data_IF_031221674837
#
_entry.id   IF_031221674837
#
_cell.length_a   1.000
_cell.length_b   1.000
_cell.length_c   1.000
_cell.angle_alpha   90.00
_cell.angle_beta   90.00
_cell.angle_gamma   90.00
#
_symmetry.space_group_name_H-M   'P 1'
#
loop_
_entity.id
_entity.type
_entity.pdbx_description
1 polymer ?
#
# COMPACT_ATOMS: atom_id res chain seq x y z
N UNK A 1 55.35 -22.03 50.32
CA UNK A 1 56.32 -21.80 49.26
C UNK A 1 55.31 -22.35 48.00
N UNK A 2 54.98 -20.57 47.29
CA UNK A 2 54.01 -20.78 46.15
C UNK A 2 54.34 -21.08 44.55
N UNK A 3 54.84 -22.45 44.00
CA UNK A 3 55.27 -22.38 42.66
C UNK A 3 55.33 -21.23 41.97
N UNK A 4 56.39 -21.11 41.07
CA UNK A 4 56.42 -19.78 40.28
C UNK A 4 55.94 -20.51 38.95
N UNK A 5 54.94 -19.61 37.74
CA UNK A 5 54.69 -20.58 36.96
C UNK A 5 55.92 -20.56 35.52
N UNK A 6 55.54 -22.00 35.00
CA UNK A 6 56.52 -22.09 34.34
C UNK A 6 56.82 -21.10 32.71
N UNK A 7 58.08 -21.06 32.45
CA UNK A 7 57.83 -19.84 31.19
C UNK A 7 57.00 -19.74 30.12
N UNK A 8 56.87 -21.00 29.66
CA UNK A 8 55.99 -21.71 28.59
C UNK A 8 54.75 -21.09 28.99
N UNK A 9 53.88 -20.69 29.99
CA UNK A 9 52.73 -20.77 30.52
C UNK A 9 52.22 -19.26 30.34
N UNK A 10 53.61 -18.53 30.02
CA UNK A 10 53.35 -16.78 30.25
C UNK A 10 53.45 -16.40 28.61
N UNK A 11 54.16 -17.81 27.95
CA UNK A 11 53.95 -16.91 26.50
C UNK A 11 52.94 -17.61 26.18
N UNK A 12 51.95 -18.59 26.21
CA UNK A 12 50.52 -18.95 26.26
C UNK A 12 49.42 -17.88 26.54
N UNK A 13 49.49 -17.46 27.33
CA UNK A 13 48.64 -15.93 28.47
C UNK A 13 48.51 -14.81 27.53
N UNK A 14 50.53 -14.72 26.87
CA UNK A 14 50.10 -13.05 26.32
C UNK A 14 49.51 -13.32 24.34
N UNK A 15 49.91 -14.77 23.97
CA UNK A 15 49.34 -15.23 22.89
C UNK A 15 47.74 -15.25 22.73
N UNK A 16 47.23 -15.68 23.79
CA UNK A 16 45.75 -15.22 23.85
C UNK A 16 45.21 -14.33 24.44
N UNK A 17 46.15 -13.39 25.23
CA UNK A 17 45.85 -11.80 25.50
C UNK A 17 45.61 -10.86 23.82
N UNK A 18 46.65 -11.68 22.96
CA UNK A 18 46.48 -10.58 22.21
C UNK A 18 45.90 -11.09 20.85
N UNK A 19 45.52 -12.49 21.02
CA UNK A 19 43.97 -12.64 20.14
C UNK A 19 42.70 -11.85 20.22
N UNK A 20 42.52 -12.08 21.84
CA UNK A 20 41.36 -11.44 22.23
C UNK A 20 41.35 -10.11 22.28
N UNK A 21 42.90 -9.34 22.29
CA UNK A 21 42.98 -7.55 21.76
C UNK A 21 42.10 -7.34 20.06
N UNK A 22 42.72 -8.76 19.80
CA UNK A 22 42.75 -8.06 18.29
C UNK A 22 41.29 -8.70 17.54
N UNK A 23 40.33 -9.71 18.20
CA UNK A 23 39.49 -9.82 18.11
C UNK A 23 38.37 -8.95 18.50
N UNK A 24 38.66 -8.20 19.46
CA UNK A 24 37.56 -6.90 20.35
C UNK A 24 37.96 -5.55 19.39
N UNK A 25 39.49 -5.86 18.83
CA UNK A 25 39.16 -4.67 17.85
C UNK A 25 38.55 -4.97 16.87
N UNK A 26 38.78 -5.92 15.89
CA UNK A 26 38.08 -6.63 14.74
C UNK A 26 36.33 -6.13 15.02
N UNK A 27 36.02 -6.47 16.18
CA UNK A 27 34.69 -6.47 17.25
C UNK A 27 34.31 -4.95 16.97
N UNK A 28 34.70 -4.35 17.28
CA UNK A 28 34.82 -2.89 17.31
C UNK A 28 35.03 -2.14 16.34
N UNK A 29 35.55 -2.59 15.11
CA UNK A 29 35.53 -1.91 13.77
C UNK A 29 34.43 -2.23 13.10
N UNK A 30 33.97 -3.63 13.16
CA UNK A 30 32.88 -4.20 12.53
C UNK A 30 31.54 -3.28 13.10
N UNK A 31 31.16 -3.22 14.35
CA UNK A 31 30.64 -2.48 14.79
C UNK A 31 30.26 -1.00 14.35
N UNK A 32 31.78 -0.17 14.44
CA UNK A 32 31.91 1.19 13.85
C UNK A 32 31.57 1.16 12.26
N UNK A 33 32.09 0.12 11.57
CA UNK A 33 31.67 0.35 10.14
C UNK A 33 30.18 0.14 10.27
N UNK A 34 29.46 -0.91 10.65
CA UNK A 34 28.13 -1.20 11.12
C UNK A 34 27.20 0.29 11.23
N UNK A 35 27.80 0.95 12.29
CA UNK A 35 27.44 1.91 12.94
C UNK A 35 27.44 3.34 11.64
N UNK A 36 28.70 3.25 11.23
CA UNK A 36 28.96 4.51 10.13
C UNK A 36 28.36 4.31 8.81
N UNK A 37 27.72 2.92 8.40
CA UNK A 37 26.94 2.85 7.05
C UNK A 37 25.58 2.45 7.58
N UNK A 38 25.22 2.73 8.87
CA UNK A 38 23.65 2.41 9.04
C UNK A 38 23.20 3.33 8.30
N UNK A 39 21.84 2.85 7.74
CA UNK A 39 21.02 3.56 6.85
C UNK A 39 20.64 4.97 7.93
N UNK A 40 20.73 6.51 7.60
CA UNK A 40 20.29 7.57 8.75
C UNK A 40 19.47 8.34 7.65
N UNK A 41 18.62 9.06 8.40
CA UNK A 41 17.99 10.13 8.07
C UNK A 41 18.42 11.16 6.43
N UNK A 42 17.73 10.83 5.64
CA UNK A 42 17.75 12.29 4.79
C UNK A 42 17.22 12.92 3.97
N UNK A 43 17.20 14.21 4.02
CA UNK A 43 16.33 15.25 3.66
C UNK A 43 16.74 16.27 2.43
N UNK A 44 16.16 16.19 1.14
CA UNK A 44 16.92 16.85 0.16
C UNK A 44 15.69 17.98 0.02
N UNK A 45 15.05 19.12 0.16
CA UNK A 45 13.99 19.36 0.39
C UNK A 45 13.64 19.97 -0.69
N UNK A 46 14.82 20.81 -1.44
CA UNK A 46 15.23 21.29 -3.01
C UNK A 46 15.04 20.14 -4.17
N UNK A 47 14.92 19.10 -3.76
CA UNK A 47 14.97 18.08 -5.07
C UNK A 47 13.18 18.23 -5.40
N UNK A 48 12.95 18.30 -6.60
CA UNK A 48 11.65 18.58 -7.46
C UNK A 48 10.10 18.05 -6.58
N UNK A 49 9.45 19.64 -6.06
CA UNK A 49 8.21 19.75 -5.52
C UNK A 49 7.55 20.30 -5.74
N UNK A 50 6.40 20.09 -6.45
CA UNK A 50 5.25 20.84 -6.78
C UNK A 50 4.45 21.23 -5.94
N UNK A 51 4.06 21.94 -5.24
CA UNK A 51 3.24 22.92 -4.75
C UNK A 51 1.74 22.77 -5.01
N UNK A 52 1.00 22.54 -3.83
CA UNK A 52 -0.66 22.18 -4.32
C UNK A 52 -1.34 23.12 -5.49
N UNK A 53 -1.51 23.05 -6.43
CA UNK A 53 -2.40 23.63 -7.76
C UNK A 53 -3.29 24.02 -7.08
N UNK A 54 -3.75 25.42 -6.55
CA UNK A 54 -5.21 25.99 -6.46
C UNK A 54 -6.09 26.15 -7.80
N UNK A 55 -6.55 24.73 -7.91
CA UNK A 55 -7.81 24.57 -8.71
C UNK A 55 -8.84 25.18 -8.01
N UNK A 56 -9.72 25.82 -8.09
CA UNK A 56 -11.24 26.14 -7.72
C UNK A 56 -11.64 25.06 -8.09
N UNK A 57 -12.53 24.35 -7.55
CA UNK A 57 -13.56 23.60 -7.80
C UNK A 57 -14.47 24.04 -8.83
N UNK A 58 -14.31 23.36 -10.15
CA UNK A 58 -15.66 23.98 -10.93
C UNK A 58 -17.22 23.85 -10.20
N UNK A 59 -18.40 24.93 -10.16
CA UNK A 59 -19.78 24.81 -9.37
C UNK A 59 -19.93 23.34 -9.74
N UNK A 60 -20.49 22.87 -8.51
CA UNK A 60 -21.06 21.49 -8.46
C UNK A 60 -22.32 21.11 -9.73
N UNK A 61 -22.55 20.49 -10.55
CA UNK A 61 -22.81 20.00 -11.69
C UNK A 61 -24.59 19.69 -10.65
N UNK A 62 -25.63 20.84 -11.11
CA UNK A 62 -26.88 20.41 -10.38
C UNK A 62 -27.38 18.47 -10.48
N UNK A 63 -27.69 18.21 -9.48
CA UNK A 63 -28.11 16.57 -8.89
C UNK A 63 -28.90 15.96 -10.02
N UNK A 64 -27.99 15.12 -10.98
CA UNK A 64 -28.29 14.36 -11.94
C UNK A 64 -29.11 12.78 -10.99
N UNK A 65 -30.37 12.80 -11.40
CA UNK A 65 -30.84 11.52 -10.35
C UNK A 65 -30.17 10.38 -10.53
N UNK A 66 -29.21 9.79 -11.34
CA UNK A 66 -28.02 9.04 -11.57
C UNK A 66 -27.51 9.05 -10.93
N UNK A 67 -26.98 8.18 -9.85
CA UNK A 67 -25.88 7.72 -9.20
C UNK A 67 -24.74 7.32 -10.38
N UNK A 68 -23.63 8.69 -10.38
CA UNK A 68 -22.77 8.17 -11.36
C UNK A 68 -21.26 7.86 -9.94
N UNK A 69 -21.64 7.65 -9.17
CA UNK A 69 -20.10 8.04 -8.40
C UNK A 69 -19.24 6.91 -8.45
N UNK A 70 -17.91 6.89 -8.77
CA UNK A 70 -17.02 5.45 -8.83
C UNK A 70 -15.72 6.34 -7.48
N UNK A 71 -15.62 4.71 -6.94
CA UNK A 71 -13.93 4.49 -6.31
C UNK A 71 -13.65 3.31 -7.27
N UNK A 72 -13.35 3.43 -8.02
CA UNK A 72 -12.88 1.87 -8.99
C UNK A 72 -11.67 1.51 -9.30
N UNK A 73 -10.34 1.79 -8.02
CA UNK A 73 -9.69 1.02 -7.40
C UNK A 73 -9.24 1.52 -6.19
N UNK A 74 -8.47 0.33 -5.60
CA UNK A 74 -8.02 1.01 -4.67
C UNK A 74 -6.72 2.20 -4.76
N UNK A 75 -6.88 2.71 -3.05
CA UNK A 75 -6.36 4.16 -3.15
C UNK A 75 -6.86 5.67 -3.91
N UNK A 76 -8.43 5.34 -4.02
CA UNK A 76 -8.87 6.09 -5.02
C UNK A 76 -8.82 6.45 -6.71
N UNK A 77 -7.57 7.60 -6.49
CA UNK A 77 -7.58 7.18 -8.33
C UNK A 77 -6.52 6.53 -8.68
N UNK A 78 -5.73 7.65 -9.65
CA UNK A 78 -4.66 6.50 -10.43
C UNK A 78 -2.91 7.00 -9.94
N UNK A 79 -3.25 7.92 -9.39
CA UNK A 79 -2.24 8.08 -8.36
C UNK A 79 -1.83 7.67 -6.54
N UNK A 80 -2.75 6.52 -6.38
CA UNK A 80 -3.23 5.83 -5.16
C UNK A 80 -2.49 6.75 -3.83
N UNK A 81 -3.71 8.15 -4.36
CA UNK A 81 -3.52 9.08 -3.19
C UNK A 81 -4.09 8.79 -1.79
N UNK A 82 -4.94 7.56 -1.88
CA UNK A 82 -5.74 7.59 -0.64
C UNK A 82 -6.68 8.56 -0.22
N UNK A 83 -6.93 9.08 -0.95
CA UNK A 83 -7.81 10.77 -0.34
C UNK A 83 -9.07 11.35 -1.12
N UNK A 84 -9.80 11.04 -0.02
CA UNK A 84 -11.65 11.46 -0.79
C UNK A 84 -11.85 12.83 -0.10
N UNK A 85 -12.13 13.64 -0.37
CA UNK A 85 -12.69 14.93 0.01
C UNK A 85 -13.96 15.15 -0.41
N UNK A 86 -14.54 14.60 -1.30
CA UNK A 86 -16.15 14.53 -1.80
C UNK A 86 -16.87 16.15 -1.19
N UNK A 87 -17.96 16.60 -1.78
CA UNK A 87 -18.56 17.82 -1.63
C UNK A 87 -19.15 17.57 0.08
N UNK A 88 -19.55 16.54 0.80
CA UNK A 88 -20.09 17.08 2.42
C UNK A 88 -19.18 14.97 2.27
N UNK A 89 -18.08 15.19 2.78
CA UNK A 89 -17.86 13.86 3.75
C UNK A 89 -17.84 13.66 4.71
N UNK A 90 -18.97 12.37 4.87
CA UNK A 90 -18.95 11.99 6.11
C UNK A 90 -18.11 12.21 7.44
N UNK A 91 -19.02 12.69 8.72
CA UNK A 91 -17.88 12.72 9.73
C UNK A 91 -18.41 11.68 11.13
N UNK A 92 -17.63 11.13 11.85
CA UNK A 92 -17.78 10.49 12.88
C UNK A 92 -19.00 11.61 13.78
N UNK A 93 -20.12 10.96 14.86
CA UNK A 93 -20.13 9.48 14.48
C UNK A 93 -21.10 8.70 13.83
N UNK A 94 -20.76 7.63 13.99
CA UNK A 94 -21.67 6.84 12.87
C UNK A 94 -22.64 5.96 13.04
N UNK A 95 -23.46 5.22 12.57
CA UNK A 95 -24.22 4.31 13.15
C UNK A 95 -23.82 3.34 12.00
N UNK A 96 -24.33 2.15 12.51
CA UNK A 96 -24.28 0.81 11.35
C UNK A 96 -26.06 1.06 10.55
N UNK A 97 -25.50 1.08 9.14
CA UNK A 97 -26.81 0.84 8.05
C UNK A 97 -26.90 -0.37 8.08
N UNK A 98 -25.98 -1.07 7.42
CA UNK A 98 -26.68 -2.66 7.67
C UNK A 98 -24.81 -3.19 7.57
N UNK A 99 -24.50 -4.77 7.60
CA UNK A 99 -23.66 -5.34 7.36
C UNK A 99 -23.91 -6.93 6.55
N UNK A 100 -22.71 -6.88 6.23
CA UNK A 100 -22.58 -8.46 5.05
C UNK A 100 -21.45 -8.77 5.73
N UNK A 101 -22.09 -10.33 6.06
CA UNK A 101 -20.81 -11.46 6.50
C UNK A 101 -20.64 -12.28 5.22
N UNK A 102 -19.46 -11.89 5.16
CA UNK A 102 -18.43 -13.41 4.30
C UNK A 102 -17.62 -14.29 5.55
N UNK A 103 -17.40 -14.97 5.00
CA UNK A 103 -16.64 -16.42 5.65
C UNK A 103 -15.03 -16.19 5.44
N UNK A 104 -14.80 -15.93 4.44
CA UNK A 104 -13.43 -15.64 4.30
C UNK A 104 -12.95 -13.92 5.01
N UNK A 105 -11.56 -13.91 4.86
CA UNK A 105 -10.91 -12.55 5.20
C UNK A 105 -11.32 -11.32 3.87
N UNK A 106 -11.84 -9.96 4.06
CA UNK A 106 -11.81 -9.36 3.40
C UNK A 106 -10.60 -8.17 3.56
N UNK A 107 -9.48 -8.71 3.17
CA UNK A 107 -8.07 -7.85 3.37
C UNK A 107 -8.32 -5.98 2.93
N UNK A 108 -9.00 -6.37 1.52
CA UNK A 108 -9.44 -4.89 1.02
C UNK A 108 -10.57 -4.60 1.28
N UNK A 109 -10.80 -2.71 1.43
CA UNK A 109 -12.44 -2.48 1.01
C UNK A 109 -12.62 -2.85 -0.35
N UNK A 110 -14.22 -2.74 -0.37
CA UNK A 110 -14.40 -2.51 -1.58
C UNK A 110 -14.34 -1.33 -2.50
N UNK A 111 -14.36 -1.53 -4.16
CA UNK A 111 -14.23 -0.47 -5.32
C UNK A 111 -15.55 -0.09 -4.92
N UNK A 112 -15.77 0.86 -5.58
CA UNK A 112 -17.83 1.48 -5.54
C UNK A 112 -17.59 1.79 -7.22
N UNK A 113 -18.92 1.41 -7.90
CA UNK A 113 -19.44 1.91 -9.27
C UNK A 113 -21.02 2.13 -8.95
N UNK A 114 -21.62 3.21 -8.86
CA UNK A 114 -23.21 3.19 -9.11
C UNK A 114 -23.53 3.17 -7.65
N UNK A 115 -24.62 1.99 -7.95
CA UNK A 115 -25.23 1.23 -6.89
C UNK A 115 -24.64 -0.35 -6.43
N UNK A 116 -23.43 -0.42 -6.63
CA UNK A 116 -22.79 -1.32 -6.31
C UNK A 116 -21.20 -1.48 -5.78
N UNK A 117 -21.42 -2.31 -4.99
CA UNK A 117 -19.71 -2.82 -4.05
C UNK A 117 -18.86 -3.65 -4.52
N UNK A 118 -18.34 -3.94 -5.34
CA UNK A 118 -17.33 -5.19 -5.28
C UNK A 118 -16.27 -5.11 -4.95
N UNK A 119 -16.08 -6.28 -4.56
CA UNK A 119 -14.58 -6.92 -3.88
C UNK A 119 -14.41 -8.59 -4.25
N UNK A 120 -13.60 -8.84 -3.78
CA UNK A 120 -12.71 -10.26 -3.62
C UNK A 120 -12.21 -10.48 -2.38
N UNK A 121 -12.51 -11.70 -2.02
CA UNK A 121 -12.36 -12.03 -0.23
C UNK A 121 -10.45 -12.76 -0.69
N UNK A 122 -10.09 -13.23 0.58
CA UNK A 122 -9.18 -14.03 0.60
C UNK A 122 -8.67 -14.99 -0.46
N UNK A 123 -10.45 -15.89 -0.31
CA UNK A 123 -10.53 -17.60 -0.97
C UNK A 123 -10.67 -17.19 -2.04
N UNK A 124 -10.49 -15.96 -3.05
CA UNK A 124 -10.66 -15.77 -4.52
C UNK A 124 -11.69 -16.32 -5.17
N UNK A 125 -13.03 -15.93 -3.85
CA UNK A 125 -14.21 -15.35 -4.46
C UNK A 125 -14.40 -13.78 -4.68
N UNK A 126 -14.88 -13.38 -5.80
CA UNK A 126 -15.36 -12.12 -6.45
C UNK A 126 -16.84 -11.91 -6.01
N UNK A 127 -16.99 -10.95 -5.77
CA UNK A 127 -19.34 -10.30 -4.93
C UNK A 127 -19.15 -8.96 -5.78
N UNK A 128 -20.51 -8.92 -6.14
CA UNK A 128 -20.60 -7.69 -5.91
C UNK A 128 -22.01 -7.58 -5.56
N UNK A 129 -22.20 -6.43 -4.28
CA UNK A 129 -22.97 -6.31 -3.27
C UNK A 129 -23.55 -5.11 -3.81
N UNK A 130 -25.18 -5.17 -3.54
CA UNK A 130 -26.21 -3.56 -3.67
C UNK A 130 -25.82 -2.94 -2.26
N UNK A 131 -25.29 -1.81 -2.98
CA UNK A 131 -24.80 -0.74 -2.16
C UNK A 131 -25.72 -0.18 -0.82
N UNK A 132 -26.90 0.24 -1.71
CA UNK A 132 -28.34 -0.10 -0.12
C UNK A 132 -28.78 -0.71 0.43
N UNK A 133 -28.39 -2.17 0.30
CA UNK A 133 -29.17 -3.27 1.61
C UNK A 133 -28.08 -3.94 1.75
N UNK A 134 -26.70 -3.82 0.83
CA UNK A 134 -25.66 -5.19 1.15
C UNK A 134 -25.38 -6.71 1.02
N UNK A 135 -27.21 -6.71 -0.07
CA UNK A 135 -27.19 -8.05 -0.32
C UNK A 135 -26.80 -7.67 -1.79
N UNK A 136 -26.29 -9.33 -1.57
CA UNK A 136 -25.47 -10.17 -2.51
C UNK A 136 -25.89 -9.93 -3.98
N UNK A 137 -25.54 -9.50 -4.99
CA UNK A 137 -26.07 -9.15 -6.27
C UNK A 137 -25.56 -10.39 -7.22
N UNK A 138 -24.17 -10.99 -6.59
CA UNK A 138 -23.67 -12.02 -7.43
C UNK A 138 -22.28 -12.55 -7.24
N UNK A 139 -21.95 -13.69 -7.08
CA UNK A 139 -20.56 -14.41 -6.61
C UNK A 139 -19.86 -15.91 -7.60
N UNK A 140 -18.72 -15.00 -8.04
CA UNK A 140 -17.71 -16.11 -8.61
C UNK A 140 -16.69 -16.50 -8.22
N UNK A 141 -16.60 -17.59 -7.98
CA UNK A 141 -14.56 -18.31 -7.88
C UNK A 141 -14.21 -17.75 -8.79
N UNK A 142 -12.55 -17.09 -8.82
CA UNK A 142 -11.87 -17.23 -9.44
C UNK A 142 -10.36 -17.91 -9.31
N UNK A 143 -9.96 -18.07 -8.22
CA UNK A 143 -8.80 -19.16 -7.87
C UNK A 143 -9.28 -19.33 -6.24
N UNK A 144 -8.38 -19.06 -5.31
CA UNK A 144 -7.83 -20.05 -4.12
C UNK A 144 -7.41 -18.82 -3.09
N UNK A 145 -6.98 -17.93 -3.73
CA UNK A 145 -6.03 -16.73 -2.92
C UNK A 145 -5.97 -15.95 -3.33
N UNK A 146 -6.94 -14.98 -2.72
CA UNK A 146 -6.70 -13.14 -3.32
C UNK A 146 -6.23 -12.68 -2.14
N UNK A 147 -5.04 -11.61 -2.28
CA UNK A 147 -4.69 -10.46 -1.77
C UNK A 147 -4.68 -9.52 -2.10
N UNK A 148 -5.42 -8.83 -3.17
CA UNK A 148 -5.37 -7.72 -3.75
C UNK A 148 -7.49 -7.07 -3.90
N UNK A 149 -6.63 -5.71 -4.10
CA UNK A 149 -7.88 -4.96 -4.14
C UNK A 149 -8.72 -5.35 -5.64
N UNK A 150 -9.42 -5.63 -6.03
CA UNK A 150 -9.38 -5.75 -7.52
C UNK A 150 -9.54 -3.98 -8.07
N UNK A 151 -9.92 -3.71 -9.20
CA UNK A 151 -10.27 -2.68 -9.97
C UNK A 151 -11.38 -2.60 -11.21
N UNK A 152 -12.09 -1.93 -11.31
CA UNK A 152 -12.94 -1.46 -12.01
C UNK A 152 -12.54 -0.45 -13.44
N UNK A 153 -12.99 -1.20 -14.36
CA UNK A 153 -13.00 -0.95 -16.24
C UNK A 153 -14.22 0.06 -16.28
N UNK A 154 -14.39 1.03 -16.03
CA UNK A 154 -15.99 1.46 -15.93
C UNK A 154 -16.77 1.69 -17.74
N UNK A 155 -15.68 1.95 -18.61
CA UNK A 155 -16.08 1.82 -20.03
C UNK A 155 -16.51 0.28 -20.56
N UNK A 156 -15.37 -0.27 -20.32
CA UNK A 156 -15.45 -1.95 -20.21
C UNK A 156 -16.70 -2.51 -19.56
N UNK A 157 -17.33 -1.86 -18.39
CA UNK A 157 -18.14 -2.73 -17.77
C UNK A 157 -17.80 -4.12 -17.21
N UNK A 158 -16.12 -3.65 -17.01
CA UNK A 158 -15.75 -4.82 -16.25
C UNK A 158 -14.66 -4.94 -14.82
N UNK A 159 -14.90 -5.58 -14.08
CA UNK A 159 -14.17 -5.88 -12.82
C UNK A 159 -12.88 -6.66 -13.13
N UNK A 160 -11.79 -6.22 -12.71
CA UNK A 160 -10.51 -7.12 -12.46
C UNK A 160 -9.81 -7.54 -11.59
N UNK A 161 -9.41 -8.75 -11.70
CA UNK A 161 -9.21 -8.72 -10.13
C UNK A 161 -8.15 -10.13 -10.29
N UNK A 162 -6.75 -9.76 -9.19
CA UNK A 162 -5.52 -10.44 -9.29
C UNK A 162 -5.88 -11.48 -8.57
N UNK A 163 -5.49 -12.95 -8.56
CA UNK A 163 -4.95 -14.06 -8.02
C UNK A 163 -3.90 -14.60 -7.57
N UNK A 164 -3.57 -14.84 -6.39
CA UNK A 164 -2.37 -15.63 -5.62
C UNK A 164 -2.45 -17.46 -6.74
N UNK A 165 -3.08 -18.40 -6.16
CA UNK A 165 -3.46 -19.00 -6.78
C UNK A 165 -4.32 -19.78 -7.56
N UNK A 166 -4.56 -20.66 -8.78
CA UNK A 166 -5.38 -21.64 -8.88
C UNK A 166 -6.33 -22.70 -8.28
N UNK A 167 -4.99 -23.35 -7.23
CA UNK A 167 -5.07 -24.34 -6.74
C UNK A 167 -5.42 -24.32 -5.09
N UNK A 168 -6.53 -25.14 -4.55
CA UNK A 168 -7.25 -25.01 -3.42
C UNK A 168 -5.96 -25.33 -2.23
N UNK A 169 -4.64 -25.29 -2.53
CA UNK A 169 -3.66 -25.67 -1.66
C UNK A 169 -2.68 -24.68 -1.69
N UNK A 170 -2.93 -24.10 -1.80
CA UNK A 170 -1.92 -22.40 -1.79
C UNK A 170 -1.62 -21.60 -0.33
N UNK A 171 -0.59 -21.53 -0.10
CA UNK A 171 -0.77 -20.82 1.42
C UNK A 171 0.07 -19.38 0.74
N UNK A 172 -0.03 -18.58 1.69
CA UNK A 172 0.30 -16.86 1.33
C UNK A 172 2.30 -17.01 1.64
N UNK A 173 2.46 -18.35 2.01
CA UNK A 173 4.12 -18.57 2.36
C UNK A 173 4.75 -18.95 0.85
N UNK A 174 3.96 -20.00 -0.07
CA UNK A 174 4.04 -20.11 -1.34
C UNK A 174 4.05 -19.74 -2.42
N UNK A 175 4.91 -19.43 -3.05
CA UNK A 175 4.85 -18.55 -4.30
C UNK A 175 4.56 -19.53 -5.59
N UNK A 176 3.16 -19.57 -5.96
CA UNK A 176 3.07 -20.85 -6.44
C UNK A 176 2.84 -20.10 -8.14
N UNK A 177 3.88 -20.95 -8.56
CA UNK A 177 3.89 -20.88 -10.21
C UNK A 177 2.43 -20.96 -10.89
N UNK A 178 1.24 -20.10 -10.57
CA UNK A 178 0.23 -20.82 -11.12
C UNK A 178 -1.00 -19.32 -10.48
N UNK A 179 -0.40 -18.64 -10.36
CA UNK A 179 -1.42 -17.07 -10.40
C UNK A 179 -2.32 -16.99 -11.72
N UNK A 180 -3.59 -15.92 -11.65
CA UNK A 180 -4.58 -16.38 -12.09
C UNK A 180 -4.63 -14.28 -12.09
N UNK A 181 -4.76 -13.83 -13.52
CA UNK A 181 -5.44 -12.61 -13.64
C UNK A 181 -6.36 -12.83 -14.77
N UNK A 182 -7.82 -12.39 -13.90
CA UNK A 182 -9.27 -12.27 -14.91
C UNK A 182 -10.24 -10.64 -14.53
N UNK A 183 -10.91 -10.99 -15.65
CA UNK A 183 -11.53 -9.66 -15.80
C UNK A 183 -13.00 -10.51 -16.01
N UNK A 184 -14.18 -9.99 -15.39
CA UNK A 184 -15.41 -10.01 -14.47
C UNK A 184 -16.42 -9.37 -14.97
N UNK A 185 -17.72 -9.68 -16.16
CA UNK A 185 -18.58 -8.57 -16.10
C UNK A 185 -19.07 -8.29 -14.69
N UNK A 186 -19.33 -6.52 -15.03
CA UNK A 186 -19.48 -5.58 -13.32
C UNK A 186 -21.19 -6.38 -13.68
N UNK A 187 -22.02 -6.22 -14.54
CA UNK A 187 -23.21 -6.79 -14.23
C UNK A 187 -23.51 -8.27 -13.55
N UNK A 188 -23.24 -9.20 -14.28
CA UNK A 188 -23.60 -10.66 -13.66
C UNK A 188 -22.18 -11.41 -13.18
N UNK A 189 -21.24 -11.00 -13.36
CA UNK A 189 -19.71 -11.98 -12.42
C UNK A 189 -19.41 -12.70 -13.37
N UNK A 190 -20.33 -13.22 -14.57
CA UNK A 190 -18.89 -14.08 -15.36
C UNK A 190 -17.88 -13.35 -15.73
N UNK A 191 -16.91 -14.72 -16.15
CA UNK A 191 -15.64 -14.33 -16.55
C UNK A 191 -15.98 -13.82 -18.09
N UNK A 192 -15.06 -13.30 -18.38
CA UNK A 192 -15.30 -12.56 -19.42
C UNK A 192 -13.88 -13.11 -20.34
N UNK A 193 -12.71 -13.07 -19.43
CA UNK A 193 -11.63 -13.63 -20.07
C UNK A 193 -10.80 -14.06 -18.84
N UNK A 194 -9.90 -14.77 -19.09
CA UNK A 194 -9.05 -15.33 -17.47
C UNK A 194 -7.75 -15.67 -18.23
N UNK A 195 -6.73 -15.20 -17.97
CA UNK A 195 -5.27 -15.20 -18.33
C UNK A 195 -4.26 -16.12 -16.61
N UNK A 196 -3.90 -17.35 -17.27
CA UNK A 196 -3.11 -17.27 -16.55
C UNK A 196 -1.42 -16.91 -16.41
N UNK A 197 -0.97 -16.60 -15.21
CA UNK A 197 0.36 -15.84 -15.31
C UNK A 197 1.57 -17.34 -14.40
N UNK A 198 2.53 -16.43 -14.99
CA UNK A 198 3.84 -17.80 -14.46
C UNK A 198 3.63 -17.53 -12.86
N UNK A 199 3.37 -16.55 -12.72
CA UNK A 199 3.60 -16.25 -11.25
C UNK A 199 2.42 -15.89 -9.76
N UNK A 200 2.28 -16.16 -8.69
CA UNK A 200 1.23 -15.30 -8.24
C UNK A 200 1.55 -13.97 -8.06
N UNK A 201 -0.30 -13.46 -8.20
CA UNK A 201 0.03 -11.61 -7.97
C UNK A 201 -1.29 -11.46 -6.56
N UNK A 202 -0.25 -10.60 -5.62
CA UNK A 202 -0.73 -9.46 -4.76
C UNK A 202 -1.02 -8.24 -5.06
N UNK A 203 -0.70 -8.11 -6.25
CA UNK A 203 0.11 -6.82 -7.16
C UNK A 203 -2.52 -6.18 -7.32
N UNK A 204 -2.61 -5.21 -6.51
CA UNK A 204 -3.72 -4.34 -6.99
C UNK A 204 -3.47 -3.68 -8.07
N UNK A 205 -4.73 -4.30 -9.22
CA UNK A 205 -4.76 -3.25 -10.32
C UNK A 205 -4.97 -2.53 -10.09
N UNK A 206 -4.18 -1.23 -11.42
CA UNK A 206 -5.15 -0.23 -12.01
C UNK A 206 -5.69 -0.23 -13.96
N UNK A 207 -6.72 -0.32 -13.75
CA UNK A 207 -7.31 0.04 -14.80
C UNK A 207 -7.16 1.41 -15.34
N UNK A 208 -7.03 1.27 -16.24
CA UNK A 208 -6.72 3.43 -17.08
C UNK A 208 -7.03 3.15 -18.74
N UNK A 209 -7.68 3.79 -19.15
CA UNK A 209 -8.22 3.87 -20.62
C UNK A 209 -9.06 2.20 -20.87
N UNK A 210 -8.16 1.73 -22.28
CA UNK A 210 -8.60 0.66 -22.60
C UNK A 210 -7.41 -0.44 -22.21
N UNK A 211 -6.39 -0.43 -20.96
CA UNK A 211 -4.84 -1.03 -20.32
C UNK A 211 -5.65 -1.23 -18.67
N UNK A 212 -5.09 -2.34 -18.28
CA UNK A 212 -5.01 -2.72 -17.11
C UNK A 212 -3.37 -3.25 -16.61
N UNK A 213 -2.78 -2.67 -15.54
CA UNK A 213 -1.55 -2.51 -15.31
C UNK A 213 -1.43 -3.21 -13.76
N UNK A 214 -0.20 -4.63 -13.62
CA UNK A 214 -0.73 -5.21 -12.61
C UNK A 214 1.16 -5.62 -12.38
N UNK A 215 1.38 -6.12 -10.98
CA UNK A 215 3.25 -6.33 -11.28
C UNK A 215 2.43 -8.37 -10.64
N UNK A 216 3.82 -8.95 -10.52
CA UNK A 216 3.45 -10.48 -10.01
C UNK A 216 4.56 -10.78 -9.08
N UNK A 217 4.77 -11.92 -8.38
CA UNK A 217 5.70 -12.02 -7.25
C UNK A 217 6.91 -13.01 -7.66
N UNK A 218 7.07 -13.18 -9.47
CA UNK A 218 7.77 -13.75 -10.62
C UNK A 218 8.88 -11.99 -10.72
N UNK A 219 8.60 -10.95 -10.39
CA UNK A 219 8.70 -9.79 -11.02
C UNK A 219 8.36 -8.72 -12.43
N UNK A 220 7.49 -10.32 -12.35
CA UNK A 220 6.81 -9.24 -13.57
C UNK A 220 5.76 -8.35 -13.88
N UNK A 221 5.84 -6.75 -14.65
CA UNK A 221 4.82 -6.07 -14.90
C UNK A 221 4.14 -6.68 -15.71
N UNK A 222 3.10 -6.19 -15.76
CA UNK A 222 1.64 -6.64 -16.74
C UNK A 222 1.57 -5.22 -17.15
N UNK A 223 1.13 -4.86 -18.65
CA UNK A 223 0.51 -4.00 -19.19
C UNK A 223 -0.89 -5.15 -20.28
N UNK A 224 -1.94 -5.41 -20.22
CA UNK A 224 -2.89 -5.82 -20.93
C UNK A 224 -3.68 -5.27 -21.34
N UNK A 225 -4.26 -5.59 -22.48
CA UNK A 225 -5.47 -4.95 -22.92
C UNK A 225 -6.62 -5.54 -22.11
N UNK A 226 -7.33 -3.79 -21.41
CA UNK A 226 -8.71 -4.53 -20.75
C UNK A 226 -9.87 -5.12 -20.83
N UNK A 227 -10.07 -5.20 -22.09
CA UNK A 227 -11.29 -5.51 -22.95
C UNK A 227 -10.49 -7.29 -23.25
N UNK A 228 -10.03 -7.18 -23.78
CA UNK A 228 -8.62 -8.78 -24.20
C UNK A 228 -8.22 -9.77 -23.50
N UNK A 229 -7.72 -8.91 -22.40
CA UNK A 229 -6.53 -9.59 -21.67
C UNK A 229 -5.24 -10.15 -22.53
N UNK A 230 -5.10 -9.80 -23.92
CA UNK A 230 -4.36 -9.71 -24.40
C UNK A 230 -2.74 -8.57 -23.86
N UNK A 231 -1.59 -9.45 -23.84
CA UNK A 231 -0.41 -8.64 -23.11
C UNK A 231 -0.15 -7.50 -24.45
N UNK A 232 0.60 -6.23 -24.01
CA UNK A 232 0.53 -5.13 -24.83
C UNK A 232 1.89 -5.15 -24.44
N UNK A 233 2.81 -5.23 -23.22
CA UNK A 233 3.83 -5.24 -22.70
C UNK A 233 4.50 -5.34 -21.39
N UNK A 234 5.32 -6.56 -21.30
CA UNK A 234 5.87 -6.67 -19.86
C UNK A 234 7.65 -5.94 -19.64
N UNK A 235 7.75 -5.81 -18.36
CA UNK A 235 8.97 -5.56 -17.89
C UNK A 235 9.15 -5.80 -16.92
N UNK A 236 10.49 -6.32 -16.26
CA UNK A 236 10.98 -7.48 -15.43
C UNK A 236 11.84 -6.32 -14.69
N UNK A 237 11.48 -6.32 -13.60
CA UNK A 237 12.19 -5.84 -12.78
C UNK A 237 13.04 -6.93 -11.61
N UNK A 238 13.81 -6.36 -10.83
CA UNK A 238 15.37 -7.49 -9.77
C UNK A 238 14.32 -8.06 -9.42
N UNK A 239 13.13 -7.70 -8.43
CA UNK A 239 12.52 -8.86 -7.05
C UNK A 239 11.11 -9.03 -7.54
N UNK A 240 10.47 -9.51 -6.88
CA UNK A 240 8.87 -9.65 -6.58
C UNK A 240 8.36 -8.08 -6.57
N UNK A 241 6.97 -8.26 -7.41
CA UNK A 241 6.77 -6.76 -7.55
C UNK A 241 5.20 -7.01 -6.55
N UNK A 242 5.10 -6.63 -5.53
CA UNK A 242 3.88 -7.02 -4.51
C UNK A 242 3.08 -6.29 -4.30
N UNK A 243 3.01 -4.74 -4.22
CA UNK A 243 2.13 -3.31 -4.44
C UNK A 243 2.02 -3.62 -5.74
N UNK A 244 0.51 -2.56 -5.69
CA UNK A 244 0.42 -2.38 -6.87
C UNK A 244 0.58 -1.22 -7.49
N UNK A 245 0.93 -0.83 -8.82
CA UNK A 245 1.44 0.30 -9.57
C UNK A 245 0.50 1.23 -9.00
N UNK A 246 1.28 2.55 -8.82
CA UNK A 246 0.43 3.86 -9.52
C UNK A 246 0.88 4.37 -10.75
N UNK A 247 -0.06 5.37 -11.34
CA UNK A 247 -0.24 6.34 -12.51
C UNK A 247 -0.39 7.20 -12.63
N UNK A 248 0.65 7.98 -12.84
CA UNK A 248 0.87 9.43 -12.90
C UNK A 248 1.44 9.96 -14.86
N UNK A 249 0.84 10.76 -15.67
CA UNK A 249 1.09 11.61 -16.22
C UNK A 249 2.03 10.43 -17.13
N UNK A 250 0.80 9.34 -17.83
CA UNK A 250 1.61 8.76 -18.91
C UNK A 250 2.67 7.30 -18.09
N UNK A 251 3.23 7.80 -16.89
CA UNK A 251 4.43 6.68 -16.11
C UNK A 251 3.89 6.38 -15.12
N UNK A 252 3.80 4.87 -15.06
CA UNK A 252 3.96 3.83 -13.93
C UNK A 252 4.97 3.58 -12.98
N UNK A 253 4.94 4.00 -11.41
CA UNK A 253 5.92 3.84 -10.32
C UNK A 253 5.26 2.40 -9.64
N UNK A 254 6.17 1.43 -9.16
CA UNK A 254 6.55 0.69 -8.61
C UNK A 254 7.26 0.20 -7.69
N UNK A 255 7.42 -0.49 -6.48
CA UNK A 255 8.67 -1.01 -6.02
C UNK A 255 8.62 -2.65 -5.94
N UNK A 256 9.74 -3.10 -5.87
CA UNK A 256 10.23 -4.22 -5.95
C UNK A 256 10.53 -5.55 -4.39
N UNK A 257 10.65 -6.25 -4.29
CA UNK A 257 11.18 -7.03 -3.10
C UNK A 257 12.78 -7.20 -3.37
N UNK A 258 13.66 -6.67 -4.24
CA UNK A 258 14.78 -6.42 -4.12
C UNK A 258 15.34 -4.85 -3.40
N UNK A 259 14.23 -3.96 -3.16
CA UNK A 259 14.40 -2.80 -2.44
C UNK A 259 14.44 -1.98 -3.80
N UNK A 260 14.25 -1.84 -4.55
CA UNK A 260 14.64 -1.07 -5.51
C UNK A 260 13.18 -0.23 -5.93
N UNK A 261 12.87 0.91 -6.26
CA UNK A 261 11.92 1.73 -7.28
C UNK A 261 11.79 1.95 -8.41
N UNK A 262 10.57 1.86 -9.27
CA UNK A 262 11.05 1.55 -10.76
C UNK A 262 9.79 3.15 -11.11
N UNK A 263 10.20 3.69 -12.44
CA UNK A 263 9.68 4.79 -13.35
C UNK A 263 9.78 4.04 -14.09
N UNK A 264 8.21 3.10 -15.30
CA UNK A 264 7.99 2.56 -16.34
C UNK A 264 7.28 3.54 -17.25
N UNK A 265 7.19 3.71 -18.61
CA UNK A 265 5.93 4.44 -19.91
C UNK A 265 5.17 3.12 -19.68
N UNK A 266 3.51 3.67 -19.41
CA UNK A 266 3.06 3.00 -19.25
C UNK A 266 2.59 3.07 -20.91
N UNK A 267 2.60 3.45 -21.88
CA UNK A 267 2.32 3.30 -22.98
C UNK A 267 3.57 1.99 -24.19
N UNK A 268 4.37 1.88 -23.05
CA UNK A 268 5.53 0.88 -24.28
C UNK A 268 6.54 -0.08 -22.68
N UNK A 269 6.16 0.15 -21.59
CA UNK A 269 7.28 -0.17 -20.37
C UNK A 269 8.57 0.17 -20.52
N UNK A 270 9.09 1.24 -21.48
CA UNK A 270 10.28 1.24 -21.07
C UNK A 270 10.66 1.77 -20.06
N UNK A 271 11.80 1.57 -19.06
CA UNK A 271 12.49 2.65 -18.31
C UNK A 271 12.30 3.70 -18.26
N UNK A 272 12.03 4.53 -17.58
CA UNK A 272 12.63 5.97 -17.33
C UNK A 272 13.44 5.77 -16.36
N UNK A 273 13.27 5.51 -15.11
CA UNK A 273 14.31 5.56 -14.09
C UNK A 273 13.79 4.20 -12.96
N UNK A 274 14.97 3.75 -12.63
CA UNK A 274 15.37 3.08 -11.41
C UNK A 274 16.22 3.88 -10.02
N UNK A 275 15.67 3.37 -8.72
CA UNK A 275 16.44 3.55 -7.98
C UNK A 275 16.34 2.97 -6.98
N UNK A 276 18.01 2.45 -5.81
CA UNK A 276 17.97 1.36 -5.10
C UNK A 276 17.81 2.52 -3.62
N UNK A 277 16.90 2.19 -2.53
CA UNK A 277 16.95 2.22 -1.40
C UNK A 277 18.67 1.71 -0.82
N UNK A 278 19.26 2.27 -0.08
CA UNK A 278 20.34 3.62 0.90
C UNK A 278 20.89 1.90 1.26
N UNK A 279 20.32 0.76 1.84
CA UNK A 279 20.88 -0.80 1.87
C UNK A 279 20.93 -1.56 0.94
N UNK A 280 20.64 -1.38 -0.47
CA UNK A 280 20.52 -2.43 -1.10
C UNK A 280 21.85 -2.25 -2.00
N UNK A 281 22.84 -1.08 -1.82
CA UNK A 281 24.13 -1.49 -1.74
C UNK A 281 25.21 -2.15 -1.33
N UNK A 282 24.78 -2.54 -0.21
CA UNK A 282 25.65 -3.11 1.13
C UNK A 282 25.13 -4.57 1.17
N UNK A 283 24.30 -5.25 0.38
CA UNK A 283 23.61 -6.81 0.72
C UNK A 283 23.06 -7.01 2.08
N UNK A 284 23.16 -5.98 2.69
CA UNK A 284 22.58 -5.93 3.97
C UNK A 284 21.24 -5.80 4.42
N UNK A 285 20.55 -6.31 3.87
CA UNK A 285 18.73 -6.39 3.71
C UNK A 285 18.08 -4.71 3.25
N UNK A 286 18.33 -4.58 2.26
CA UNK A 286 17.84 -3.12 1.07
C UNK A 286 16.29 -3.25 1.85
N UNK A 287 15.74 -4.11 2.57
CA UNK A 287 14.11 -3.91 2.65
C UNK A 287 13.42 -4.41 1.48
N UNK A 288 11.99 -4.47 1.78
CA UNK A 288 11.25 -4.32 0.54
C UNK A 288 10.31 -3.38 0.35
N UNK A 289 9.70 -3.37 -0.70
CA UNK A 289 8.91 -2.78 -1.01
C UNK A 289 8.17 -3.22 -1.54
N UNK A 290 6.98 -3.39 -0.40
CA UNK A 290 5.73 -4.03 -0.31
C UNK A 290 4.19 -3.28 -0.76
N UNK A 291 5.04 -2.11 -0.24
CA UNK A 291 3.37 -0.33 -0.23
C UNK A 291 3.59 -0.68 -1.46
N UNK A 292 2.12 -0.09 -1.53
CA UNK A 292 1.36 0.23 -3.65
C UNK A 292 2.22 2.15 -3.04
N UNK A 293 3.06 2.48 -4.14
CA UNK A 293 3.24 3.80 -4.28
C UNK A 293 2.01 5.04 -4.63
N UNK A 294 2.52 5.91 -3.63
CA UNK A 294 1.25 7.20 -3.93
C UNK A 294 2.19 8.16 -4.43
N UNK A 295 1.71 9.40 -5.38
CA UNK A 295 2.09 10.22 -6.37
C UNK A 295 1.48 11.60 -6.37
N UNK A 296 2.18 12.29 -5.65
CA UNK A 296 2.09 13.89 -5.57
C UNK A 296 2.84 14.63 -5.05
N UNK A 297 2.57 15.75 -5.48
CA UNK A 297 3.59 16.71 -5.24
C UNK A 297 5.02 16.77 -6.48
N UNK A 298 4.90 16.40 -6.91
CA UNK A 298 6.11 16.18 -8.40
C UNK A 298 6.86 15.01 -7.46
N UNK A 299 6.36 13.97 -6.48
CA UNK A 299 7.01 12.60 -5.59
C UNK A 299 6.29 11.75 -5.92
N UNK A 300 7.20 10.78 -5.50
CA UNK A 300 7.13 9.18 -5.52
C UNK A 300 6.88 9.03 -4.25
N UNK A 301 6.09 8.28 -3.26
CA UNK A 301 6.33 8.13 -1.75
C UNK A 301 5.93 6.61 -1.54
N UNK A 302 6.61 5.86 -0.44
CA UNK A 302 7.04 4.78 -0.54
C UNK A 302 7.29 3.72 0.67
N UNK A 303 6.19 3.17 1.27
CA UNK A 303 6.78 2.58 2.95
C UNK A 303 7.71 1.32 2.55
N UNK A 304 8.42 1.24 3.33
CA UNK A 304 9.70 -0.27 3.34
C UNK A 304 9.66 -0.84 4.58
N UNK A 305 10.17 -2.25 4.05
CA UNK A 305 10.56 -2.98 5.22
C UNK A 305 12.05 -3.20 6.00
N UNK A 306 12.57 -1.79 5.40
CA UNK A 306 13.57 -1.55 6.14
C UNK A 306 13.42 -0.50 7.57
N UNK A 307 12.16 -0.36 7.73
CA UNK A 307 11.70 0.97 8.69
C UNK A 307 11.74 1.64 8.34
N UNK A 308 11.49 2.05 7.10
CA UNK A 308 11.65 3.52 5.93
C UNK A 308 10.55 4.15 5.69
N UNK A 309 10.63 5.71 5.42
CA UNK A 309 9.29 5.83 4.21
C UNK A 309 10.07 6.89 3.45
N UNK A 310 9.72 6.41 2.00
CA UNK A 310 11.34 6.81 1.40
C UNK A 310 10.13 7.67 0.17
N UNK A 311 10.44 9.11 -0.76
CA UNK A 311 10.21 9.99 -1.53
C UNK A 311 11.19 10.54 -2.46
N UNK A 312 10.99 10.00 -3.49
CA UNK A 312 11.39 10.17 -5.01
C UNK A 312 11.06 11.05 -5.68
N UNK A 313 11.97 12.02 -6.49
CA UNK A 313 11.30 12.86 -7.34
C UNK A 313 10.72 11.77 -8.81
N UNK A 314 9.35 12.43 -9.29
CA UNK A 314 8.81 11.71 -10.01
C UNK A 314 9.21 11.20 -11.34
N UNK A 315 9.70 12.43 -12.16
CA UNK A 315 10.59 12.70 -12.96
C UNK A 315 11.85 11.71 -13.26
N UNK A 316 12.48 11.78 -12.17
CA UNK A 316 14.17 11.07 -12.63
C UNK A 316 14.52 10.27 -11.18
N UNK A 317 13.85 9.87 -10.22
CA UNK A 317 13.89 8.98 -9.15
C UNK A 317 14.97 9.54 -8.24
N UNK A 318 15.53 10.72 -8.30
CA UNK A 318 15.91 11.42 -7.30
C UNK A 318 15.49 10.88 -5.94
N UNK A 319 16.49 11.04 -5.10
CA UNK A 319 16.13 10.13 -3.41
C UNK A 319 15.94 11.98 -2.98
N UNK A 320 14.78 12.41 -2.49
CA UNK A 320 14.65 13.35 -1.74
C UNK A 320 14.44 13.52 -0.50
N UNK A 321 13.77 12.62 0.20
CA UNK A 321 14.01 12.11 1.84
C UNK A 321 13.95 10.82 1.95
N UNK A 322 14.32 10.12 3.06
CA UNK A 322 13.93 8.66 3.65
C UNK A 322 14.00 9.07 5.03
N UNK A 323 12.90 8.80 6.13
CA UNK A 323 12.83 8.86 7.26
C UNK A 323 12.26 7.59 7.74
N UNK A 324 13.18 7.39 9.30
CA UNK A 324 13.03 6.14 9.88
C UNK A 324 11.67 6.15 10.76
N UNK A 325 11.27 5.12 10.81
CA UNK A 325 10.18 4.51 12.02
C UNK A 325 10.64 3.66 12.77
N UNK A 326 10.00 3.08 13.76
CA UNK A 326 10.91 1.97 14.52
C UNK A 326 10.57 0.74 14.42
N UNK A 327 9.85 0.55 13.00
CA UNK A 327 10.09 -0.98 12.76
C UNK A 327 9.16 -1.19 11.02
N UNK A 328 9.04 -2.33 10.32
CA UNK A 328 8.51 -2.46 8.82
C UNK A 328 7.35 -1.53 8.72
N UNK A 329 7.84 -0.74 7.14
CA UNK A 329 6.56 0.07 6.71
C UNK A 329 6.23 -0.61 5.52
N UNK A 330 4.74 -1.72 5.67
CA UNK A 330 4.07 -2.70 4.65
C UNK A 330 2.91 -1.25 4.13
N UNK A 331 2.96 -0.49 5.00
CA UNK A 331 1.14 0.45 4.71
C UNK A 331 1.56 1.18 3.82
N UNK A 332 0.64 1.50 2.67
CA UNK A 332 0.63 2.54 1.38
C UNK A 332 0.26 3.46 2.43
N UNK A 333 1.16 4.69 1.68
CA UNK A 333 1.06 6.47 2.07
C UNK A 333 -0.24 6.93 1.18
N UNK A 334 -1.22 7.55 2.32
CA UNK A 334 -1.93 8.61 1.71
C UNK A 334 -1.77 9.82 2.03
N UNK A 335 -1.81 10.87 0.97
CA UNK A 335 -1.41 11.85 0.86
C UNK A 335 -2.19 12.56 0.68
N UNK A 336 -2.46 14.09 1.37
CA UNK A 336 -2.94 15.35 1.24
C UNK A 336 -2.88 16.38 1.22
N UNK A 337 -2.93 17.48 0.88
CA UNK A 337 -2.97 19.02 1.48
C UNK A 337 -3.82 18.71 1.99
N UNK A 338 -3.49 18.98 3.62
CA UNK A 338 -4.09 18.88 5.14
C UNK A 338 -4.51 20.37 5.20
N UNK A 339 -5.17 20.94 5.42
CA UNK A 339 -5.64 22.50 5.98
C UNK A 339 -5.10 22.67 7.10
N UNK A 340 -4.28 23.87 7.04
CA UNK A 340 -3.36 24.07 8.06
C UNK A 340 -1.82 23.54 8.91
N UNK A 341 -1.45 22.67 7.90
CA UNK A 341 -0.12 21.49 8.08
C UNK A 341 -0.05 21.95 5.89
N UNK A 342 -0.46 22.13 5.30
CA UNK A 342 0.26 22.13 3.64
C UNK A 342 -0.07 20.16 3.67
N UNK A 343 1.23 19.83 2.29
CA UNK A 343 1.38 19.11 1.95
C UNK A 343 2.14 17.85 2.78
N UNK A 344 0.85 16.84 3.11
CA UNK A 344 1.02 15.90 4.56
C UNK A 344 1.30 14.03 4.15
N UNK A 345 1.86 13.56 4.56
CA UNK A 345 2.09 11.94 3.97
C UNK A 345 1.92 11.49 5.04
N UNK A 346 0.62 10.66 4.86
CA UNK A 346 0.32 9.74 6.63
C UNK A 346 0.31 8.40 6.14
N UNK A 347 0.93 7.49 6.95
CA UNK A 347 0.72 6.04 6.66
C UNK A 347 1.00 5.60 8.27
N UNK A 348 1.18 3.94 8.58
CA UNK A 348 1.20 3.26 9.71
C UNK A 348 2.74 1.84 10.11
N UNK A 349 3.06 2.19 10.64
CA UNK A 349 4.12 1.02 11.29
C UNK A 349 3.87 0.00 11.68
N UNK A 350 4.85 -1.19 11.77
CA UNK A 350 5.13 -2.49 12.68
C UNK A 350 5.50 -1.80 13.98
N UNK A 351 6.06 -0.35 13.78
CA UNK A 351 6.21 -0.17 15.66
C UNK A 351 5.12 0.43 16.48
N UNK A 352 3.80 -0.19 15.92
CA UNK A 352 2.69 0.49 16.53
C UNK A 352 2.18 1.93 16.43
N UNK A 353 2.77 3.06 15.91
CA UNK A 353 2.60 4.19 15.57
C UNK A 353 2.21 4.56 14.19
N UNK A 354 1.16 5.17 14.01
CA UNK A 354 0.94 6.27 12.80
C UNK A 354 0.92 7.71 12.77
N UNK A 355 1.64 7.80 11.64
CA UNK A 355 2.74 8.81 11.45
C UNK A 355 2.15 9.79 10.11
N UNK A 356 2.26 11.38 10.77
CA UNK A 356 2.10 12.50 9.58
C UNK A 356 3.20 13.03 8.85
N UNK A 357 3.86 12.92 7.70
CA UNK A 357 5.49 13.18 7.05
C UNK A 357 5.03 14.59 7.00
N UNK A 358 5.94 15.75 6.79
CA UNK A 358 6.28 16.48 5.86
C UNK A 358 6.45 16.58 4.41
N UNK A 359 5.39 16.21 3.18
CA UNK A 359 6.03 15.63 2.45
C UNK A 359 6.79 16.45 1.52
N UNK A 360 7.17 17.66 1.70
CA UNK A 360 8.69 18.26 1.22
C UNK A 360 10.01 18.19 1.72
N UNK A 361 9.71 17.74 2.95
CA UNK A 361 11.27 17.39 3.80
C UNK A 361 11.53 15.73 4.83
N UNK A 362 9.92 15.57 4.76
CA UNK A 362 10.41 14.42 5.07
C UNK A 362 10.09 14.42 7.29
N UNK A 363 10.13 15.50 7.58
CA UNK A 363 9.77 15.67 8.54
C UNK A 363 8.83 14.90 9.51
N UNK A 364 8.63 14.51 10.60
CA UNK A 364 7.63 14.20 11.72
C UNK A 364 6.49 15.09 12.16
N UNK A 365 5.66 15.28 11.45
CA UNK A 365 4.81 16.70 11.75
C UNK A 365 3.89 16.21 13.40
N UNK A 366 3.23 14.95 13.49
CA UNK A 366 3.05 14.30 14.47
C UNK A 366 2.93 12.75 14.32
N UNK A 367 2.63 12.11 15.74
CA UNK A 367 2.49 10.59 15.45
C UNK A 367 1.60 10.26 16.68
N UNK A 368 0.89 9.24 16.38
CA UNK A 368 0.23 8.92 17.24
C UNK A 368 0.18 7.41 17.69
N UNK A 369 0.47 6.92 18.96
CA UNK A 369 0.04 5.81 19.16
C UNK A 369 -0.43 4.73 19.30
N UNK A 370 -0.54 3.62 18.36
CA UNK A 370 -1.80 2.96 18.15
C UNK A 370 -1.98 1.31 18.72
N UNK A 371 -1.13 1.39 19.95
CA UNK A 371 -1.15 -0.02 20.82
C UNK A 371 -0.89 -1.31 20.18
N UNK A 372 -0.66 -1.43 18.68
CA UNK A 372 -0.09 -2.30 17.84
C UNK A 372 0.25 -2.19 16.59
N UNK A 373 0.78 -3.37 15.81
CA UNK A 373 1.03 -3.33 14.57
C UNK A 373 0.36 -2.66 13.04
N UNK A 374 0.41 -1.71 12.57
CA UNK A 374 -0.49 -1.31 11.65
C UNK A 374 0.20 -1.47 10.14
N UNK A 375 -0.40 -2.75 9.51
CA UNK A 375 0.30 -2.98 8.06
C UNK A 375 -0.61 -2.99 6.82
N UNK A 376 -1.93 -2.65 7.05
CA UNK A 376 -2.90 -1.85 5.93
C UNK A 376 -2.46 -0.73 5.93
N UNK A 377 -3.16 -0.05 4.82
CA UNK A 377 -3.19 1.34 4.36
C UNK A 377 -4.27 2.31 5.25
N UNK A 378 -4.02 3.24 5.24
CA UNK A 378 -4.60 4.46 5.78
C UNK A 378 -5.39 5.16 4.33
N UNK A 379 -6.93 5.45 4.56
CA UNK A 379 -7.65 6.20 3.63
C UNK A 379 -8.15 7.41 4.37
N UNK A 380 -8.15 8.76 3.49
CA UNK A 380 -8.60 9.95 3.95
C UNK A 380 -10.11 9.85 3.64
N UNK A 381 -10.91 10.24 4.14
CA UNK A 381 -11.90 10.43 4.12
C UNK A 381 -12.71 12.13 4.85
N UNK A 382 -12.59 13.20 3.47
CA UNK A 382 -12.60 14.65 4.07
C UNK A 382 -10.82 14.94 5.25
N UNK A 383 -11.65 15.26 6.70
CA UNK A 383 -10.49 15.47 7.11
C UNK A 383 -10.60 14.65 8.33
N UNK A 384 -10.79 13.15 8.37
CA UNK A 384 -10.57 11.58 8.95
C UNK A 384 -9.73 11.13 8.75
N UNK A 385 -8.45 10.56 8.91
CA UNK A 385 -7.89 9.22 8.41
C UNK A 385 -8.14 8.34 9.21
N UNK A 386 -8.90 7.05 8.84
CA UNK A 386 -9.12 5.57 8.85
C UNK A 386 -7.84 4.73 8.44
N UNK A 387 -7.37 3.67 9.43
CA UNK A 387 -6.59 2.80 9.27
C UNK A 387 -6.79 2.00 10.51
N UNK A 388 -6.41 0.88 10.55
CA UNK A 388 -6.28 -0.64 11.32
C UNK A 388 -5.31 -1.23 11.90
N UNK A 389 -5.59 -1.60 13.10
CA UNK A 389 -4.54 -1.89 14.19
C UNK A 389 -4.66 -3.34 14.12
N UNK A 390 -3.55 -4.16 13.11
CA UNK A 390 -3.72 -5.74 13.08
C UNK A 390 -3.82 -6.39 14.28
N UNK A 391 -3.05 -5.84 15.06
CA UNK A 391 -2.95 -7.01 16.98
C UNK A 391 -4.59 -6.86 17.53
N UNK A 392 -5.10 -5.84 17.47
CA UNK A 392 -6.48 -5.52 18.49
C UNK A 392 -7.37 -5.56 17.41
N UNK A 393 -7.90 -5.73 15.71
CA UNK A 393 -8.89 -5.87 14.97
C UNK A 393 -9.66 -4.16 14.66
N UNK A 394 -8.87 -3.26 15.51
CA UNK A 394 -9.81 -1.58 15.66
C UNK A 394 -9.57 -1.41 14.09
N UNK A 395 -10.75 -0.76 13.96
CA UNK A 395 -10.29 0.64 13.23
C UNK A 395 -10.29 2.08 14.28
N UNK A 396 -9.51 3.03 13.72
CA UNK A 396 -8.77 3.95 14.59
C UNK A 396 -9.25 5.23 13.26
N UNK A 397 -9.66 5.89 13.36
CA UNK A 397 -9.83 7.54 13.02
C UNK A 397 -9.18 8.86 13.35
N UNK A 398 -8.32 9.74 12.86
CA UNK A 398 -7.81 10.33 13.40
C UNK A 398 -8.14 11.65 12.83
N UNK A 399 -8.03 12.84 13.41
CA UNK A 399 -8.15 14.12 12.39
C UNK A 399 -6.71 14.56 12.87
N UNK A 400 -6.89 14.90 10.77
CA UNK A 400 -5.84 14.78 9.89
C UNK A 400 -4.62 15.88 10.26
N UNK A 401 -5.46 17.01 10.57
CA UNK A 401 -4.35 17.97 11.10
C UNK A 401 -4.06 18.08 12.61
N UNK A 402 -4.49 17.40 13.42
CA UNK A 402 -3.70 17.26 14.95
C UNK A 402 -3.76 15.76 15.81
N UNK A 403 -3.52 14.82 14.39
CA UNK A 403 -3.71 13.06 15.06
C UNK A 403 -4.12 13.04 16.23
N UNK A 404 -5.63 13.82 16.71
CA UNK A 404 -6.08 12.60 17.58
C UNK A 404 -7.45 11.94 17.17
N UNK A 405 -7.50 11.40 18.27
CA UNK A 405 -8.68 10.51 17.97
C UNK A 405 -9.92 11.04 17.58
N UNK A 406 -10.75 10.80 16.63
CA UNK A 406 -11.93 10.98 16.78
C UNK A 406 -13.05 9.63 16.35
N UNK A 407 -12.72 8.40 16.28
CA UNK A 407 -13.23 7.44 15.70
C UNK A 407 -12.85 6.25 16.45
N UNK A 408 -13.26 5.01 16.74
CA UNK A 408 -13.07 4.08 16.86
C UNK A 408 -13.73 3.02 16.78
N UNK A 409 -13.57 2.11 15.93
CA UNK A 409 -14.84 0.52 15.90
C UNK A 409 -13.89 -0.51 16.10
N UNK A 410 -14.35 -1.40 16.76
CA UNK A 410 -14.39 -2.66 17.14
C UNK A 410 -14.14 -3.90 16.01
N UNK A 411 -13.66 -3.40 14.74
CA UNK A 411 -13.47 -4.41 13.89
C UNK A 411 -12.37 -3.84 13.14
N UNK A 412 -11.99 -4.72 12.01
CA UNK A 412 -10.65 -4.11 11.06
C UNK A 412 -9.52 -5.18 11.30
N UNK A 413 -8.70 -4.89 10.10
CA UNK A 413 -7.78 -5.67 10.60
C UNK A 413 -6.26 -5.28 9.74
N UNK A 414 -6.60 -4.90 8.28
CA UNK A 414 -5.91 -4.24 7.30
C UNK A 414 -6.13 -2.76 6.60
N UNK A 415 -6.89 -2.70 5.46
CA UNK A 415 -7.51 -1.99 4.69
C UNK A 415 -8.72 -1.13 5.21
N UNK A 416 -9.34 -0.01 5.82
CA UNK A 416 -10.25 -0.19 6.70
C UNK A 416 -11.10 0.44 6.30
N UNK A 417 -11.52 1.75 4.95
CA UNK A 417 -12.56 2.23 4.38
C UNK A 417 -12.23 2.54 3.53
N UNK A 418 -13.50 2.75 2.76
CA UNK A 418 -14.02 3.73 1.43
C UNK A 418 -15.04 4.67 1.29
N UNK A 419 -15.73 5.21 1.22
CA UNK A 419 -16.72 6.54 0.93
C UNK A 419 -17.22 6.47 -0.30
N UNK A 420 -18.50 7.19 -0.52
CA UNK A 420 -19.36 7.41 -1.62
C UNK A 420 -19.80 9.13 -1.22
N UNK A 421 -20.43 9.92 -2.02
CA UNK A 421 -20.71 11.25 -2.07
C UNK A 421 -21.79 11.46 -1.73
N UNK A 422 -22.53 10.36 -1.09
CA UNK A 422 -23.89 10.39 0.00
C UNK A 422 -24.11 10.45 1.20
N UNK A 423 -22.36 10.46 1.70
CA UNK A 423 -21.79 10.41 2.61
C UNK A 423 -21.80 9.59 3.65
N UNK A 424 -21.83 8.36 3.02
CA UNK A 424 -21.74 6.90 3.07
C UNK A 424 -20.26 6.28 3.48
N UNK A 425 -20.08 5.60 4.76
CA UNK A 425 -18.59 4.90 4.78
C UNK A 425 -19.16 3.66 4.58
N UNK A 426 -17.60 2.89 3.97
CA UNK A 426 -17.52 1.54 3.78
C UNK A 426 -16.58 0.72 4.79
N UNK A 427 -16.66 0.15 5.50
CA UNK A 427 -16.02 -0.38 6.75
C UNK A 427 -15.67 -2.12 6.30
N UNK A 428 -14.58 -2.17 5.37
CA UNK A 428 -14.19 -3.71 6.41
C UNK A 428 -13.45 -3.76 7.39
N UNK A 429 -13.75 -4.92 7.72
CA UNK A 429 -13.75 -5.46 8.97
C UNK A 429 -12.95 -6.76 8.74
N UNK A 430 -12.99 -8.21 9.64
CA UNK A 430 -11.95 -9.16 9.48
C UNK A 430 -12.32 -9.60 8.27
N UNK A 431 -14.12 -10.00 8.26
CA UNK A 431 -14.34 -11.03 7.76
C UNK A 431 -16.14 -10.22 7.03
N UNK A 432 -15.83 -9.24 8.07
CA UNK A 432 -17.66 -8.68 7.64
C UNK A 432 -17.25 -7.26 6.73
N UNK A 433 -17.96 -6.54 6.07
CA UNK A 433 -18.22 -5.49 5.49
C UNK A 433 -19.56 -4.73 6.31
N UNK A 434 -19.69 -3.49 6.57
CA UNK A 434 -20.20 -2.74 7.31
C UNK A 434 -20.22 -1.23 6.82
N UNK A 435 -21.73 -0.74 6.26
CA UNK A 435 -21.90 0.81 5.97
C UNK A 435 -22.42 1.38 7.24
N UNK A 436 -21.66 2.17 6.87
CA UNK A 436 -21.60 3.03 8.23
C UNK A 436 -22.25 4.36 8.04
N UNK A 437 -23.60 4.84 8.95
CA UNK A 437 -23.85 6.50 8.31
C UNK A 437 -23.80 7.31 9.12
N UNK A 438 -23.34 8.52 9.11
CA UNK A 438 -23.96 9.78 9.90
C UNK A 438 -24.59 9.46 10.96
N UNK A 439 -24.58 9.90 12.40
CA UNK A 439 -25.84 9.68 13.21
C UNK A 439 -26.38 11.55 12.78
N UNK A 440 -27.49 11.68 12.64
CA UNK A 440 -28.42 12.39 12.67
C UNK A 440 -27.86 13.32 14.23
N UNK A 441 -27.21 14.43 14.01
CA UNK A 441 -27.67 15.46 15.51
C UNK A 441 -29.11 15.62 15.70
#
# INVERSE_FOLDING_TARGET
MAAMPSPGSRRWLRHGLVAVAVLLVMAGGAVAFVLAHSPHNVSNPNVEFSGPTTTTPPPAPKPVAVDNFAWPRYGFDAQRTHNFQGSDPPTPPFRIGWYFQDYALLEFPPVIYQNALYLIDDDGSAKALDKRTGHKLWETKVGTLAAASPALGISQRLMYVAVLSRNHKATHNQVPGNGVFAALSMKTGRIVWKKPIPSGTESSPIAYGNTVYFGDQGGTVYSLNATTGHVNWTYHASGAVKGGPALSNGVLFFGDYAGRAYAVSAVNGHQVWATNTSGADFGFGSGNFYSTPAVAFGRVYMGNTDGRVYSFAANNGQLAWATGTGAYVYASPAIANTPGLGPTVYLGSYDGHFYAFDARSGAIRWSHPSGGKISGSATIVGHVIYYSVLSHRNTIGLDARTGRPVFLFHDGAFNPVVSDDTGTVYLSGYTMLYQLLPRKR
#
